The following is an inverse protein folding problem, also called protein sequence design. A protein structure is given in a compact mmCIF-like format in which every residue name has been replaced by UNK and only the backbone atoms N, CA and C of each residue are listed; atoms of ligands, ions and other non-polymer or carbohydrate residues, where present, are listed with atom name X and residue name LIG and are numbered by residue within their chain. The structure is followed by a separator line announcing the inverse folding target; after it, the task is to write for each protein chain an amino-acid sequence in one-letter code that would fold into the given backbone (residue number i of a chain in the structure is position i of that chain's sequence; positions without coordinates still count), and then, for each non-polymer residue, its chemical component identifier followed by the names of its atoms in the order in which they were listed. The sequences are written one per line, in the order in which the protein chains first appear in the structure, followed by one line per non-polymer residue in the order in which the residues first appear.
data_IF_173653107331
#
_entry.id   IF_173653107331
#
_cell.length_a   1.000
_cell.length_b   1.000
_cell.length_c   1.000
_cell.angle_alpha   90.00
_cell.angle_beta   90.00
_cell.angle_gamma   90.00
#
_symmetry.space_group_name_H-M   'P 1'
#
loop_
_entity.id
_entity.type
_entity.pdbx_description
1 polymer ?
#
# COMPACT_ATOMS: atom_id res chain seq x y z
N UNK A 1 -4.87 -11.04 11.46
CA UNK A 1 -4.81 -9.66 10.53
C UNK A 1 -5.71 -9.78 9.53
N UNK A 2 -6.59 -8.82 9.08
CA UNK A 2 -6.96 -9.09 7.79
C UNK A 2 -5.41 -8.22 6.79
N UNK A 3 -5.74 -9.39 5.71
CA UNK A 3 -4.70 -8.97 4.54
C UNK A 3 -5.18 -7.59 3.66
N UNK A 4 -4.76 -6.70 3.41
CA UNK A 4 -4.38 -5.51 2.71
C UNK A 4 -3.49 -5.22 2.01
N UNK A 5 -2.39 -6.04 1.58
CA UNK A 5 -1.48 -6.29 0.16
C UNK A 5 -1.50 -6.81 -0.29
N UNK A 6 -1.26 -7.32 -1.55
CA UNK A 6 -0.84 -7.76 -2.31
C UNK A 6 0.66 -8.90 -1.61
N UNK A 7 0.45 -10.05 -1.24
CA UNK A 7 1.90 -10.21 -0.30
C UNK A 7 3.01 -10.03 -1.89
N UNK A 8 3.08 -10.30 -3.09
CA UNK A 8 3.78 -9.87 -4.21
C UNK A 8 3.17 -8.48 -4.52
N UNK A 9 4.55 -8.10 -5.06
CA UNK A 9 4.22 -6.29 -5.28
C UNK A 9 5.22 -6.25 -6.70
N UNK A 10 4.80 -5.58 -7.87
CA UNK A 10 5.53 -5.68 -9.15
C UNK A 10 6.63 -4.63 -9.18
N UNK A 11 7.86 -4.91 -8.82
CA UNK A 11 8.93 -4.26 -9.17
C UNK A 11 9.23 -4.20 -10.66
N UNK A 12 9.23 -2.66 -11.11
CA UNK A 12 9.73 -2.60 -12.53
C UNK A 12 11.50 -2.34 -12.39
N UNK A 13 12.33 -3.40 -13.26
CA UNK A 13 13.64 -3.16 -13.18
C UNK A 13 14.13 -2.45 -13.66
N UNK A 14 13.76 -1.24 -14.53
CA UNK A 14 14.16 -0.26 -15.27
C UNK A 14 14.77 1.06 -14.28
N UNK A 15 13.74 1.53 -13.23
CA UNK A 15 13.47 2.17 -12.92
C UNK A 15 12.79 1.85 -11.18
N UNK A 16 13.40 0.93 -10.49
CA UNK A 16 13.31 0.68 -9.41
C UNK A 16 11.92 0.88 -8.74
N UNK A 17 10.42 1.48 -9.16
CA UNK A 17 9.57 1.92 -9.05
C UNK A 17 8.64 0.60 -8.60
N UNK A 18 7.63 0.44 -7.66
CA UNK A 18 6.49 -0.77 -7.38
C UNK A 18 4.93 0.07 -8.70
N UNK A 19 5.48 -0.93 -9.27
CA UNK A 19 3.89 -0.35 -10.67
C UNK A 19 2.82 -1.19 -10.06
N UNK A 20 1.58 -0.67 -9.92
CA UNK A 20 0.45 -0.55 -9.25
C UNK A 20 -0.17 -1.34 -8.50
N UNK A 21 0.90 -0.91 -6.94
CA UNK A 21 0.74 -1.23 -5.98
C UNK A 21 -0.75 -1.92 -5.22
N UNK A 22 -1.33 -2.77 -5.08
CA UNK A 22 -2.35 -3.51 -4.34
C UNK A 22 -2.62 -4.05 -3.45
N UNK A 23 -3.76 -4.90 -3.20
CA UNK A 23 -4.61 -5.52 -2.15
C UNK A 23 -5.82 -5.75 -1.66
N UNK A 24 -6.07 -7.45 -1.07
CA UNK A 24 -7.77 -6.98 -0.97
C UNK A 24 -8.13 -6.30 0.03
N UNK A 25 -9.16 -6.18 -0.03
CA UNK A 25 -10.11 -5.10 1.47
C UNK A 25 -10.65 -6.21 1.72
N UNK A 26 -9.63 -7.24 3.09
CA UNK A 26 -10.46 -8.02 3.83
C UNK A 26 -10.85 -7.23 5.46
N UNK A 27 -11.59 -7.77 6.05
CA UNK A 27 -12.16 -7.57 7.43
C UNK A 27 -13.05 -6.80 7.67
N UNK A 28 -13.19 -5.98 6.78
CA UNK A 28 -13.95 -4.84 6.70
C UNK A 28 -15.29 -4.69 7.69
N UNK A 29 -15.67 -4.10 8.29
CA UNK A 29 -17.19 -4.80 8.98
C UNK A 29 -18.50 -4.87 8.48
N UNK A 30 -19.50 -5.28 8.29
CA UNK A 30 -20.63 -5.27 7.63
C UNK A 30 -21.55 -4.29 8.27
N UNK A 31 -21.19 -3.07 7.96
CA UNK A 31 -21.64 -1.29 7.80
C UNK A 31 -20.87 -0.89 8.04
N UNK A 32 -19.85 -0.86 7.39
CA UNK A 32 -18.98 0.20 6.77
C UNK A 32 -18.63 0.20 5.44
N UNK A 33 -18.28 1.29 4.45
CA UNK A 33 -18.21 1.40 3.11
C UNK A 33 -16.97 2.00 2.62
N UNK A 34 -15.94 1.07 2.51
CA UNK A 34 -14.44 1.86 2.03
C UNK A 34 -14.43 2.91 1.17
N UNK A 35 -14.18 4.06 1.19
CA UNK A 35 -14.26 4.97 0.39
C UNK A 35 -12.93 5.59 -0.01
N UNK A 36 -11.62 5.70 0.33
CA UNK A 36 -10.86 5.83 -0.32
C UNK A 36 -9.28 5.09 0.72
N UNK A 37 -7.98 4.80 0.11
CA UNK A 37 -6.89 4.22 0.90
C UNK A 37 -5.72 5.01 0.36
N UNK A 38 -4.95 5.45 1.50
CA UNK A 38 -3.72 6.31 0.92
C UNK A 38 -2.94 4.84 1.20
N UNK A 39 -1.36 4.42 0.75
CA UNK A 39 -0.62 3.77 0.44
C UNK A 39 0.60 3.87 0.08
N UNK A 40 1.86 3.39 0.92
CA UNK A 40 3.24 3.88 0.94
C UNK A 40 3.85 2.96 0.99
N UNK A 41 5.07 2.42 0.43
CA UNK A 41 5.89 1.17 0.79
C UNK A 41 7.56 1.48 0.67
N UNK A 42 7.99 1.45 2.02
CA UNK A 42 9.50 1.91 2.33
C UNK A 42 10.06 -0.34 2.46
N UNK A 43 11.50 0.25 1.62
CA UNK A 43 12.25 -1.31 1.74
C UNK A 43 13.59 -0.68 2.99
N UNK A 44 14.01 -1.54 3.63
CA UNK A 44 15.32 -1.10 4.36
C UNK A 44 16.24 -0.82 3.77
N UNK A 45 17.25 0.02 4.30
CA UNK A 45 18.52 0.81 3.33
C UNK A 45 19.54 -0.23 4.58
N UNK A 46 20.19 -1.16 3.56
CA UNK A 46 21.46 -2.07 3.94
C UNK A 46 21.74 -3.39 4.05
N UNK A 47 22.22 -3.44 3.85
CA UNK A 47 23.28 -4.94 3.45
C UNK A 47 23.60 -5.69 4.83
N UNK A 48 23.25 -5.07 5.84
CA UNK A 48 24.12 -5.55 6.92
C UNK A 48 23.59 -5.10 8.20
N UNK A 49 23.35 -5.49 9.68
CA UNK A 49 22.73 -5.22 10.70
C UNK A 49 22.93 -3.98 11.11
N UNK A 50 24.13 -3.65 10.48
CA UNK A 50 24.70 -2.25 11.70
C UNK A 50 24.77 -0.89 10.85
N UNK A 51 24.11 -0.63 9.32
CA UNK A 51 23.88 0.29 8.21
C UNK A 51 22.44 0.49 8.47
N UNK A 52 22.16 1.44 9.00
CA UNK A 52 20.67 2.38 8.64
C UNK A 52 20.45 3.17 7.69
N UNK A 53 20.72 2.74 6.50
CA UNK A 53 20.53 3.63 5.48
C UNK A 53 19.07 3.80 5.72
N UNK A 54 19.04 5.43 4.89
CA UNK A 54 17.61 5.26 4.45
C UNK A 54 17.16 4.31 3.64
N UNK A 55 16.23 3.24 3.46
CA UNK A 55 16.12 2.75 1.92
C UNK A 55 15.05 3.24 1.36
N UNK A 56 14.54 2.80 0.01
CA UNK A 56 13.59 3.78 -0.56
C UNK A 56 12.24 3.62 -0.01
N UNK A 57 11.60 4.89 -0.62
CA UNK A 57 10.15 4.78 -0.33
C UNK A 57 9.22 5.33 -1.45
N UNK A 58 8.23 4.81 -1.56
CA UNK A 58 7.23 5.19 -2.48
C UNK A 58 5.89 5.33 -1.84
N UNK A 59 5.04 6.83 -2.63
CA UNK A 59 3.96 6.75 -2.06
C UNK A 59 3.08 5.73 -3.57
N UNK A 60 1.47 5.91 -3.21
CA UNK A 60 0.61 5.96 -4.49
C UNK A 60 0.17 7.07 -4.26
N UNK A 61 -0.46 7.15 -5.28
CA UNK A 61 -1.66 8.18 -5.84
C UNK A 61 -2.83 7.60 -6.38
N UNK A 62 -4.09 8.38 -6.00
CA UNK A 62 -5.15 8.33 -6.30
C UNK A 62 -5.78 9.33 -7.21
N UNK A 63 -5.44 10.20 -8.11
CA UNK A 63 -5.56 10.97 -8.92
C UNK A 63 -6.68 10.71 -9.99
N UNK A 64 -6.71 9.69 -10.52
CA UNK A 64 -8.02 9.41 -11.36
C UNK A 64 -8.86 7.77 -10.86
N UNK A 65 -8.83 8.12 -9.14
CA UNK A 65 -9.15 6.83 -8.78
C UNK A 65 -11.40 7.06 -8.93
N UNK A 66 -11.38 5.60 -9.47
CA UNK A 66 -13.08 5.71 -9.65
C UNK A 66 -13.70 4.79 -8.48
N UNK A 67 -12.99 4.55 -7.34
CA UNK A 67 -13.24 3.56 -6.41
C UNK A 67 -13.13 2.31 -6.05
N UNK A 68 -13.18 1.66 -5.18
CA UNK A 68 -12.56 0.54 -5.11
C UNK A 68 -13.43 -0.92 -5.95
N UNK A 69 -12.38 -1.32 -6.82
CA UNK A 69 -12.86 -2.80 -7.16
C UNK A 69 -13.57 -3.61 -5.93
N UNK A 70 -14.46 -4.40 -6.56
CA UNK A 70 -14.98 -5.28 -5.46
C UNK A 70 -14.12 -6.27 -4.85
N UNK A 71 -13.70 -5.59 -3.34
CA UNK A 71 -12.92 -6.69 -2.61
C UNK A 71 -11.43 -6.20 -2.86
N UNK A 72 -10.82 -5.61 -3.91
CA UNK A 72 -9.37 -5.47 -3.82
C UNK A 72 -9.19 -3.66 -3.75
N UNK A 73 -7.98 -3.29 -3.56
CA UNK A 73 -8.21 -1.90 -3.90
C UNK A 73 -6.33 -1.84 -5.05
N UNK A 74 -6.39 -1.13 -5.70
CA UNK A 74 -5.40 -0.62 -6.74
C UNK A 74 -4.89 1.17 -6.92
N UNK A 75 -3.61 1.25 -6.75
CA UNK A 75 -3.03 2.39 -6.99
C UNK A 75 -3.31 2.70 -8.25
N UNK A 76 -3.92 3.88 -8.90
CA UNK A 76 -4.61 4.33 -10.05
C UNK A 76 -3.23 4.80 -10.72
N UNK A 77 -2.16 5.28 -9.97
CA UNK A 77 -1.12 5.61 -10.19
C UNK A 77 -0.05 5.73 -9.03
N UNK A 78 1.39 5.28 -10.09
CA UNK A 78 2.39 5.23 -8.60
C UNK A 78 2.63 6.76 -8.28
N UNK A 79 2.87 6.74 -6.83
CA UNK A 79 3.17 8.89 -6.39
C UNK A 79 4.24 8.69 -6.36
N UNK A 80 5.01 9.33 -5.58
CA UNK A 80 6.05 10.11 -5.28
C UNK A 80 7.09 8.87 -5.05
N UNK A 81 8.51 9.31 -5.55
CA UNK A 81 8.96 7.97 -5.33
C UNK A 81 10.62 8.99 -4.62
N UNK A 82 11.16 8.11 -4.13
CA UNK A 82 12.58 8.22 -2.89
C UNK A 82 13.58 7.32 -2.86
N UNK A 83 14.38 6.97 -3.73
CA UNK A 83 15.33 6.22 -4.23
C UNK A 83 15.47 5.01 -5.13
N UNK A 84 15.93 4.24 -5.09
CA UNK A 84 15.62 2.63 -5.78
C UNK A 84 15.34 1.47 -5.29
N UNK A 85 13.98 1.02 -5.28
CA UNK A 85 13.30 -0.66 -4.63
C UNK A 85 14.22 -1.49 -5.45
N UNK A 86 14.83 -2.39 -4.41
CA UNK A 86 15.21 -3.86 -5.04
C UNK A 86 14.46 -4.95 -4.98
N UNK A 87 14.98 -6.38 -5.39
CA UNK A 87 13.84 -7.40 -5.22
C UNK A 87 14.04 -7.73 -3.91
N UNK A 88 13.44 -8.40 -3.41
CA UNK A 88 12.81 -8.49 -2.12
C UNK A 88 11.88 -7.82 -0.99
N UNK A 89 12.01 -8.25 0.16
CA UNK A 89 11.32 -7.38 1.42
C UNK A 89 10.85 -5.72 1.45
N UNK A 90 9.56 -5.60 1.44
CA UNK A 90 9.17 -4.30 1.81
C UNK A 90 8.18 -4.50 2.91
N UNK A 91 7.94 -2.78 3.54
CA UNK A 91 7.21 -2.67 4.43
C UNK A 91 6.09 -2.05 2.93
N UNK A 92 4.88 -2.44 3.04
CA UNK A 92 3.74 -2.25 2.70
C UNK A 92 2.88 -1.11 3.84
N UNK A 93 2.45 -0.07 3.77
CA UNK A 93 1.66 0.70 4.76
C UNK A 93 0.90 1.07 4.03
N UNK A 94 -0.91 1.14 4.56
CA UNK A 94 -1.70 1.71 4.50
C UNK A 94 -2.95 2.17 5.13
N UNK A 95 -3.10 3.28 4.94
CA UNK A 95 -5.11 4.19 5.72
C UNK A 95 -5.92 4.07 4.95
N UNK A 96 -6.70 2.83 5.19
CA UNK A 96 -8.53 2.72 4.60
C UNK A 96 -9.29 4.05 5.37
N UNK A 97 -9.75 4.59 4.40
CA UNK A 97 -10.76 5.73 4.81
C UNK A 97 -12.34 4.70 4.73
N UNK A 98 -12.86 4.79 5.64
CA UNK A 98 -14.32 3.69 5.93
C UNK A 98 -14.92 4.55 6.37
N UNK A 99 -16.41 4.68 5.40
CA UNK A 99 -17.61 5.53 5.87
C UNK A 99 -18.35 4.64 6.63
N UNK A 100 -18.60 5.18 7.88
CA UNK A 100 -19.91 4.20 8.72
C UNK A 100 -21.57 4.27 8.06
N UNK A 101 -22.34 3.37 7.80
CA UNK A 101 -23.18 3.85 7.28
C UNK A 101 -24.34 4.05 7.99
N UNK A 102 -24.39 3.33 9.02
CA UNK A 102 -25.05 4.62 10.32
C UNK A 102 -25.08 5.26 10.83
N UNK A 103 -24.11 6.52 10.51
CA UNK A 103 -23.83 7.81 11.30
C UNK A 103 -23.12 8.56 10.19
N UNK A 104 -22.66 7.75 9.39
CA UNK A 104 -22.26 8.73 7.96
C UNK A 104 -20.77 9.45 8.31
N UNK A 105 -20.36 8.95 8.96
CA UNK A 105 -19.03 9.39 9.44
C UNK A 105 -17.96 8.80 8.92
N UNK A 106 -16.99 9.30 8.72
CA UNK A 106 -15.54 8.73 8.26
C UNK A 106 -14.76 8.12 9.45
N UNK A 107 -14.01 7.20 9.36
CA UNK A 107 -13.51 6.31 10.32
C UNK A 107 -11.97 5.69 9.45
N UNK A 108 -11.01 5.47 10.26
CA UNK A 108 -9.83 5.33 9.83
C UNK A 108 -9.12 4.06 10.14
N UNK A 109 -8.65 3.21 9.32
CA UNK A 109 -7.68 2.11 9.79
C UNK A 109 -6.22 2.01 9.23
N UNK A 110 -5.68 1.62 9.90
CA UNK A 110 -3.95 1.09 9.70
C UNK A 110 -3.79 0.17 9.42
N UNK A 111 -2.83 -0.85 8.27
CA UNK A 111 -2.33 -1.60 7.93
C UNK A 111 -1.02 -1.40 7.78
N UNK A 112 -0.39 -2.58 8.14
CA UNK A 112 1.13 -2.91 7.84
C UNK A 112 1.08 -3.95 7.47
N UNK A 113 2.17 -4.53 6.53
CA UNK A 113 2.50 -5.62 5.83
C UNK A 113 3.47 -6.15 5.23
N UNK A 114 4.14 -7.14 5.52
CA UNK A 114 5.37 -7.82 4.80
C UNK A 114 5.02 -7.88 3.43
N UNK A 115 5.82 -7.25 2.44
CA UNK A 115 5.22 -7.38 0.88
C UNK A 115 6.57 -8.21 0.84
N UNK A 116 6.89 -9.24 -0.81
CA UNK A 116 7.89 -9.04 -1.71
C UNK A 116 8.05 -8.15 -3.13
N UNK A 117 8.69 -7.82 -3.35
CA UNK A 117 8.89 -7.22 -4.32
C UNK A 117 9.54 -8.26 -5.47
N UNK A 118 9.63 -7.97 -6.60
CA UNK A 118 9.50 -9.15 -7.81
C UNK A 118 9.41 -8.09 -9.14
#
# INVERSE_FOLDING_TARGET
MPANWYLTQHLNPNNGRIEWPGGPITGVDPGYDPKWVEAWAVQGGGLSATQIWMGPSQSTTQSSWSGFTPGSWAAAEPGWKNGNFQPGLAMGISLLALRNNATGTYEYEWWFEVVMLQ
#
